data_IF_253563564452
#
_entry.id   IF_253563564452
#
_cell.length_a   1.000
_cell.length_b   1.000
_cell.length_c   1.000
_cell.angle_alpha   90.00
_cell.angle_beta   90.00
_cell.angle_gamma   90.00
#
_symmetry.space_group_name_H-M   'P 1'
#
loop_
_entity.id
_entity.type
_entity.pdbx_description
1 polymer ?
#
# COMPACT_ATOMS: atom_id res chain seq x y z
N UNK A 1 1.05 8.98 -20.37
CA UNK A 1 1.70 7.83 -19.80
C UNK A 1 1.09 6.58 -19.60
N UNK A 2 1.53 5.34 -20.17
CA UNK A 2 1.07 3.89 -19.99
C UNK A 2 1.51 3.34 -18.62
N UNK A 3 0.95 2.89 -17.36
CA UNK A 3 1.53 1.96 -16.26
C UNK A 3 0.81 1.27 -16.33
N UNK A 4 1.79 -0.12 -16.31
CA UNK A 4 1.49 -1.65 -15.90
C UNK A 4 2.07 -1.69 -14.63
N UNK A 5 1.04 -2.53 -14.25
CA UNK A 5 1.30 -3.42 -12.66
C UNK A 5 1.69 -4.35 -12.97
N UNK A 6 2.72 -5.13 -12.32
CA UNK A 6 3.23 -6.05 -12.29
C UNK A 6 3.69 -6.91 -11.01
N UNK A 7 3.64 -7.98 -10.86
CA UNK A 7 4.46 -8.56 -9.92
C UNK A 7 5.93 -7.96 -9.56
N UNK A 8 6.49 -7.50 -8.27
CA UNK A 8 7.20 -7.02 -8.33
C UNK A 8 8.55 -8.09 -7.90
N UNK A 9 9.99 -7.74 -7.81
CA UNK A 9 10.99 -8.21 -7.64
C UNK A 9 11.85 -7.31 -6.69
N UNK A 10 13.19 -8.12 -6.57
CA UNK A 10 13.93 -7.20 -5.82
C UNK A 10 14.71 -6.18 -6.80
N UNK A 11 14.73 -6.66 -7.99
CA UNK A 11 15.17 -5.69 -8.81
C UNK A 11 14.49 -4.13 -8.65
N UNK A 12 13.05 -4.38 -8.02
CA UNK A 12 12.86 -2.48 -7.92
C UNK A 12 12.61 -2.29 -6.79
N UNK A 13 13.58 -2.72 -5.74
CA UNK A 13 13.75 -2.25 -4.45
C UNK A 13 14.55 -1.12 -4.08
N UNK A 14 15.15 -0.47 -5.01
CA UNK A 14 15.72 1.10 -4.55
C UNK A 14 14.49 1.98 -5.04
N UNK A 15 13.88 1.44 -5.77
CA UNK A 15 12.83 3.06 -6.33
C UNK A 15 11.72 2.61 -5.06
N UNK A 16 11.30 1.52 -4.65
CA UNK A 16 9.71 1.00 -3.79
C UNK A 16 10.45 1.59 -2.68
N UNK A 17 11.99 1.68 -2.05
CA UNK A 17 12.26 2.39 -1.05
C UNK A 17 12.71 3.92 -1.30
N UNK A 18 12.92 4.33 -2.35
CA UNK A 18 13.03 6.08 -2.95
C UNK A 18 11.17 6.14 -2.26
N UNK A 19 10.07 5.44 -2.94
CA UNK A 19 8.64 6.18 -3.08
C UNK A 19 8.30 5.79 -1.27
N UNK A 20 8.88 4.50 -0.45
CA UNK A 20 8.35 4.58 0.93
C UNK A 20 9.05 6.01 1.94
N UNK A 21 10.15 5.57 1.36
CA UNK A 21 10.55 6.60 2.61
C UNK A 21 10.47 8.10 2.23
N UNK A 22 9.88 8.26 1.14
CA UNK A 22 9.56 9.91 1.20
C UNK A 22 7.84 10.02 1.62
N UNK A 23 7.25 8.76 1.42
CA UNK A 23 5.89 9.13 1.72
C UNK A 23 5.65 9.49 3.42
N UNK A 24 4.30 9.93 3.71
CA UNK A 24 4.02 10.47 5.28
C UNK A 24 4.13 9.11 5.97
N UNK A 25 3.72 8.25 5.82
CA UNK A 25 3.79 6.47 6.35
C UNK A 25 5.67 6.90 6.73
N UNK A 26 6.20 6.69 5.58
CA UNK A 26 7.67 6.12 5.65
C UNK A 26 8.37 7.33 6.62
N UNK A 27 8.23 8.47 6.36
CA UNK A 27 9.09 9.37 6.87
C UNK A 27 8.28 8.85 8.83
N UNK A 28 7.57 8.78 9.21
CA UNK A 28 7.03 8.76 10.92
C UNK A 28 7.36 6.82 10.78
N UNK A 29 7.45 6.02 10.19
CA UNK A 29 7.84 4.35 10.28
C UNK A 29 8.63 4.12 9.86
N UNK A 30 9.30 4.53 9.19
CA UNK A 30 10.87 4.20 8.50
C UNK A 30 11.67 5.38 8.76
N UNK A 31 11.87 5.69 9.57
CA UNK A 31 12.83 7.11 9.71
C UNK A 31 14.17 6.33 10.00
N UNK A 32 14.45 5.35 10.66
CA UNK A 32 15.66 4.37 10.86
C UNK A 32 16.48 4.42 9.27
N UNK A 33 17.82 4.68 9.23
CA UNK A 33 18.21 3.92 7.89
C UNK A 33 18.61 2.53 7.85
N UNK A 34 18.07 2.37 6.58
CA UNK A 34 18.02 0.63 6.46
C UNK A 34 16.52 0.40 6.75
N UNK A 35 15.28 0.30 7.54
CA UNK A 35 14.77 0.06 8.00
C UNK A 35 13.96 -0.30 6.85
N UNK A 36 13.23 0.56 5.99
CA UNK A 36 12.54 0.65 4.82
C UNK A 36 13.20 -0.58 3.94
N UNK A 37 13.92 -0.39 3.62
CA UNK A 37 14.64 -1.62 2.90
C UNK A 37 14.77 -2.99 3.28
N UNK A 38 14.96 -3.20 4.43
CA UNK A 38 14.65 -4.44 5.55
C UNK A 38 13.28 -5.16 5.17
N UNK A 39 12.23 -4.23 5.54
CA UNK A 39 11.08 -4.44 5.15
C UNK A 39 10.67 -4.53 4.00
N UNK A 40 10.91 -3.88 3.03
CA UNK A 40 10.70 -4.14 1.60
C UNK A 40 11.39 -5.67 0.84
N UNK A 41 12.28 -6.19 1.54
CA UNK A 41 13.16 -7.45 1.40
C UNK A 41 12.61 -8.39 1.70
N UNK A 42 11.81 -8.50 2.76
CA UNK A 42 10.61 -9.61 3.49
C UNK A 42 9.96 -9.68 1.99
N UNK A 43 8.98 -8.41 1.89
CA UNK A 43 7.60 -9.00 1.32
C UNK A 43 8.22 -8.96 -0.07
N UNK A 44 9.54 -8.58 -0.47
CA UNK A 44 9.61 -9.22 -2.17
C UNK A 44 9.77 -10.63 -1.54
N UNK A 45 10.28 -11.48 -1.00
CA UNK A 45 11.05 -12.65 -0.34
C UNK A 45 9.61 -13.33 -0.51
N UNK A 46 8.55 -12.60 -0.15
CA UNK A 46 7.22 -13.43 0.37
C UNK A 46 6.31 -12.93 -0.91
N UNK A 47 6.82 -12.72 -1.77
CA UNK A 47 6.45 -12.04 -3.10
C UNK A 47 4.72 -11.80 -3.08
N UNK A 48 4.90 -10.69 -1.99
CA UNK A 48 3.54 -10.06 -1.97
C UNK A 48 3.71 -8.16 -1.54
N UNK A 49 4.56 -8.16 -2.84
CA UNK A 49 4.26 -6.86 -3.85
C UNK A 49 4.44 -6.63 -4.93
N UNK A 50 3.66 -5.98 -5.67
CA UNK A 50 3.46 -5.53 -6.93
C UNK A 50 3.47 -4.13 -7.13
N UNK A 51 4.35 -3.86 -7.78
CA UNK A 51 4.77 -2.30 -9.06
C UNK A 51 4.42 -2.14 -9.71
N UNK A 52 4.11 -0.66 -9.80
CA UNK A 52 3.40 -0.18 -10.86
C UNK A 52 4.70 0.71 -12.30
N UNK A 53 4.75 -0.14 -13.11
CA UNK A 53 6.02 0.20 -14.41
C UNK A 53 5.56 0.90 -15.53
N UNK A 54 6.57 1.58 -15.51
CA UNK A 54 6.25 2.51 -17.48
C UNK A 54 6.70 1.79 -18.53
N UNK A 55 6.56 2.15 -19.73
CA UNK A 55 6.92 1.39 -20.69
C UNK A 55 8.11 1.31 -20.87
N UNK A 56 8.93 1.84 -20.14
CA UNK A 56 10.92 1.86 -20.13
C UNK A 56 10.97 0.39 -18.70
N UNK A 57 9.83 0.19 -18.28
CA UNK A 57 10.02 -0.70 -17.01
C UNK A 57 10.90 0.03 -15.60
N UNK A 58 10.27 1.81 -15.90
CA UNK A 58 10.96 2.07 -14.41
C UNK A 58 9.59 2.26 -13.85
N UNK A 59 10.07 2.08 -12.12
CA UNK A 59 9.12 1.60 -11.45
C UNK A 59 8.94 3.10 -10.46
N UNK A 60 7.68 3.51 -10.48
CA UNK A 60 6.83 4.64 -10.27
C UNK A 60 6.06 4.43 -8.63
N UNK A 61 6.24 3.64 -8.35
CA UNK A 61 4.72 3.03 -7.40
C UNK A 61 4.91 1.45 -6.84
N UNK A 62 4.64 1.02 -5.87
CA UNK A 62 4.30 -0.26 -5.30
C UNK A 62 2.79 -0.13 -4.56
N UNK A 63 2.55 -1.30 -4.08
CA UNK A 63 1.68 -1.82 -3.11
C UNK A 63 1.58 -3.24 -2.41
N UNK A 64 1.92 -3.43 -1.67
CA UNK A 64 2.07 -4.80 -0.77
C UNK A 64 0.96 -5.25 0.23
N UNK A 65 0.52 -6.47 0.05
CA UNK A 65 -0.40 -7.03 -0.46
C UNK A 65 -0.32 -8.40 0.66
N UNK A 66 -1.24 -8.16 1.92
CA UNK A 66 -1.04 -9.68 2.56
C UNK A 66 -2.04 -10.74 2.61
N UNK A 67 -2.28 -11.76 1.61
CA UNK A 67 -3.51 -12.00 1.41
C UNK A 67 -4.39 -12.88 2.74
N UNK A 68 -3.88 -13.07 3.78
CA UNK A 68 -4.32 -13.84 5.22
C UNK A 68 -4.03 -13.03 6.10
N UNK A 69 -3.70 -11.76 5.81
CA UNK A 69 -3.27 -10.15 6.37
C UNK A 69 -4.21 -9.81 7.52
N UNK A 70 -5.35 -10.01 7.72
CA UNK A 70 -6.53 -10.03 8.42
C UNK A 70 -7.68 -11.10 8.86
N UNK A 71 -7.65 -11.44 10.35
CA UNK A 71 -8.13 -12.48 10.79
C UNK A 71 -7.81 -13.62 10.21
N UNK A 72 -7.36 -13.91 9.33
CA UNK A 72 -6.46 -15.23 8.92
C UNK A 72 -7.37 -15.53 8.12
N UNK A 73 -7.89 -14.56 7.04
CA UNK A 73 -9.56 -14.67 6.30
C UNK A 73 -9.11 -14.26 5.14
N UNK A 74 -8.83 -12.63 5.16
CA UNK A 74 -8.61 -11.83 3.98
C UNK A 74 -8.08 -11.19 3.87
N UNK A 75 -7.73 -10.12 2.50
CA UNK A 75 -6.64 -9.77 1.89
C UNK A 75 -6.52 -8.01 2.74
N UNK A 76 -4.92 -8.10 3.28
CA UNK A 76 -4.91 -6.42 3.79
C UNK A 76 -3.68 -6.01 3.00
N UNK A 77 -3.83 -4.59 2.76
CA UNK A 77 -3.31 -4.07 2.32
C UNK A 77 -2.49 -3.02 3.05
N UNK A 78 -0.99 -3.67 3.31
CA UNK A 78 -0.19 -3.33 4.35
C UNK A 78 0.56 -1.77 4.14
N UNK A 79 1.23 -2.36 2.51
CA UNK A 79 1.60 -0.64 2.21
C UNK A 79 1.32 0.21 0.87
N UNK A 80 1.17 1.07 0.59
CA UNK A 80 0.85 1.78 -0.82
C UNK A 80 2.34 2.91 -0.96
N UNK A 81 2.79 3.18 -1.82
CA UNK A 81 3.69 4.25 -2.17
C UNK A 81 4.14 4.43 -3.63
N UNK A 82 3.69 5.83 -3.87
CA UNK A 82 4.06 6.57 -5.21
C UNK A 82 5.13 7.32 -5.04
N UNK A 83 6.32 7.40 -5.62
CA UNK A 83 7.13 8.10 -5.83
C UNK A 83 7.06 9.43 -6.02
N UNK A 84 7.41 10.48 -5.30
CA UNK A 84 7.02 12.06 -5.01
C UNK A 84 6.93 12.71 -6.04
N UNK A 85 7.77 12.39 -6.85
CA UNK A 85 7.34 13.21 -8.29
C UNK A 85 6.97 12.63 -9.36
N UNK A 86 5.64 11.45 -9.10
CA UNK A 86 4.70 10.02 -9.77
C UNK A 86 3.75 10.96 -9.45
N UNK A 87 3.57 11.87 -8.25
CA UNK A 87 2.08 11.88 -7.39
C UNK A 87 1.12 12.33 -7.73
N UNK A 88 -0.17 12.41 -8.35
CA UNK A 88 -1.23 12.91 -8.83
C UNK A 88 -1.33 12.41 -10.19
N UNK A 89 -1.08 11.55 -10.28
CA UNK A 89 -1.15 10.96 -11.99
C UNK A 89 -1.68 9.77 -11.84
N UNK A 90 -2.76 9.50 -10.42
CA UNK A 90 -3.73 8.24 -10.75
C UNK A 90 -3.10 6.68 -10.50
N UNK A 91 -1.50 6.70 -10.26
CA UNK A 91 -0.68 5.57 -10.06
C UNK A 91 -1.10 4.03 -8.65
N UNK A 92 -1.33 5.82 -7.71
CA UNK A 92 -2.32 5.05 -6.21
C UNK A 92 -3.84 4.14 -6.78
N UNK A 93 -4.29 4.52 -7.53
CA UNK A 93 -5.85 4.20 -7.59
C UNK A 93 -5.47 2.83 -8.48
N UNK A 94 -4.75 2.75 -9.36
CA UNK A 94 -4.07 2.11 -11.08
C UNK A 94 -3.71 0.63 -9.97
N UNK A 95 -2.97 1.00 -8.55
CA UNK A 95 -2.16 0.40 -7.68
C UNK A 95 -3.52 -0.78 -7.03
N UNK A 96 -4.26 0.16 -6.75
CA UNK A 96 -5.22 -0.47 -5.48
C UNK A 96 -6.44 -0.91 -7.10
N UNK A 97 -6.85 -0.68 -7.60
CA UNK A 97 -7.82 -0.90 -8.69
C UNK A 97 -7.38 -2.68 -8.85
N UNK A 98 -5.67 -2.63 -9.49
CA UNK A 98 -5.02 -3.92 -9.37
C UNK A 98 -5.11 -4.99 -8.43
N UNK A 99 -5.22 -4.97 -6.94
CA UNK A 99 -5.38 -5.50 -6.50
C UNK A 99 -6.85 -5.64 -6.17
N UNK A 100 -7.53 -4.85 -6.27
CA UNK A 100 -9.29 -5.21 -6.17
C UNK A 100 -9.36 -6.15 -6.96
N UNK A 101 -9.01 -5.74 -8.14
CA UNK A 101 -9.81 -6.73 -9.09
C UNK A 101 -9.27 -8.23 -8.87
N UNK A 102 -8.46 -8.06 -8.34
CA UNK A 102 -7.80 -9.48 -7.90
C UNK A 102 -8.26 -10.11 -7.06
N UNK A 103 -8.19 -9.60 -5.54
CA UNK A 103 -8.69 -9.94 -4.61
C UNK A 103 -10.15 -10.35 -4.66
N UNK A 104 -10.64 -9.74 -5.31
CA UNK A 104 -12.47 -9.40 -5.35
C UNK A 104 -13.17 -11.02 -5.94
N UNK A 105 -12.05 -11.65 -6.96
CA UNK A 105 -11.95 -12.64 -7.20
C UNK A 105 -12.66 -13.93 -6.81
N UNK A 106 -11.75 -13.62 -4.99
CA UNK A 106 -11.76 -15.04 -4.39
C UNK A 106 -12.18 -14.78 -2.77
N UNK A 107 -12.67 -13.24 -2.88
CA UNK A 107 -12.37 -12.74 -1.44
C UNK A 107 -14.02 -11.51 -1.13
N UNK A 108 -14.50 -11.70 -0.60
CA UNK A 108 -15.56 -10.34 -0.68
C UNK A 108 -15.22 -9.44 0.06
N UNK A 109 -13.92 -9.01 0.93
CA UNK A 109 -13.47 -8.36 1.69
C UNK A 109 -12.22 -7.74 1.11
N UNK A 110 -11.88 -6.42 1.61
CA UNK A 110 -10.47 -5.94 1.46
C UNK A 110 -10.12 -4.97 2.80
N UNK A 111 -9.35 -4.75 3.15
CA UNK A 111 -8.88 -3.86 4.40
C UNK A 111 -7.27 -3.18 4.13
N UNK A 112 -7.33 -2.06 4.95
CA UNK A 112 -6.34 -1.56 4.91
C UNK A 112 -6.49 -0.62 6.25
N UNK A 113 -5.29 -0.30 7.00
CA UNK A 113 -5.11 0.88 7.86
C UNK A 113 -4.94 2.30 7.51
N UNK A 114 -5.12 3.63 7.40
CA UNK A 114 -4.74 4.82 7.38
C UNK A 114 -3.87 5.75 8.72
N UNK A 115 -3.40 5.94 9.32
CA UNK A 115 -2.71 6.76 10.32
C UNK A 115 -3.59 8.01 9.91
N UNK A 116 -4.03 8.43 11.46
CA UNK A 116 -4.61 10.09 11.52
C UNK A 116 -3.93 10.69 11.18
N UNK A 117 -2.50 11.03 11.36
CA UNK A 117 -1.47 11.95 10.39
C UNK A 117 -2.08 12.16 9.17
N UNK A 118 -2.67 11.32 8.48
CA UNK A 118 -2.38 10.97 6.63
C UNK A 118 -3.95 11.44 6.17
N UNK A 119 -4.56 12.19 6.48
CA UNK A 119 -6.03 12.49 5.60
C UNK A 119 -6.16 12.47 4.74
N UNK A 120 -5.00 12.86 3.64
CA UNK A 120 -5.52 12.71 1.94
C UNK A 120 -5.80 11.30 1.44
N UNK A 121 -5.11 10.44 2.30
CA UNK A 121 -4.81 9.00 2.06
C UNK A 121 -6.37 8.57 2.25
N UNK A 122 -6.66 9.22 3.60
CA UNK A 122 -8.13 8.39 4.00
C UNK A 122 -8.93 8.94 3.16
N UNK A 123 -9.17 10.23 2.68
CA UNK A 123 -9.96 10.51 1.55
C UNK A 123 -10.04 9.75 0.45
N UNK A 124 -8.55 9.43 -0.16
CA UNK A 124 -8.42 8.79 -1.83
C UNK A 124 -9.04 7.46 -1.09
N UNK A 125 -9.11 7.07 -0.16
CA UNK A 125 -9.72 5.44 0.04
C UNK A 125 -11.33 5.87 -0.03
N UNK A 126 -11.49 6.26 0.83
CA UNK A 126 -13.29 6.86 0.77
C UNK A 126 -14.01 6.76 -0.31
N UNK A 127 -13.11 7.97 -1.44
CA UNK A 127 -13.33 8.16 -2.99
C UNK A 127 -13.70 6.91 -4.09
N UNK A 128 -12.76 5.44 -2.93
CA UNK A 128 -12.92 4.79 -4.33
C UNK A 128 -13.75 3.60 -3.45
N UNK A 129 -14.25 3.60 -2.12
CA UNK A 129 -15.22 2.37 -2.02
C UNK A 129 -15.18 1.99 -0.46
N UNK A 130 -14.03 2.91 0.00
CA UNK A 130 -13.50 2.04 1.47
C UNK A 130 -14.35 2.96 2.36
N UNK A 131 -14.93 2.14 3.39
CA UNK A 131 -16.07 2.22 4.50
C UNK A 131 -14.99 2.15 5.65
N UNK A 132 -14.97 3.05 6.75
CA UNK A 132 -14.40 3.31 7.97
C UNK A 132 -14.83 2.38 8.47
N UNK A 133 -14.07 1.27 9.39
CA UNK A 133 -14.56 0.55 10.51
C UNK A 133 -14.71 0.89 11.50
N UNK A 134 -13.60 1.44 12.12
CA UNK A 134 -13.24 2.31 13.59
C UNK A 134 -11.77 2.49 13.36
N UNK A 135 -11.83 3.19 15.03
CA UNK A 135 -10.20 3.75 14.97
C UNK A 135 -9.25 2.52 16.05
N UNK A 136 -8.18 1.97 15.72
CA UNK A 136 -7.47 1.50 16.72
C UNK A 136 -6.08 2.41 17.31
N UNK A 137 -6.28 2.45 18.55
CA UNK A 137 -5.44 3.18 18.98
C UNK A 137 -3.97 2.83 19.42
N UNK A 138 -2.69 3.29 19.01
CA UNK A 138 -1.72 3.18 19.20
C UNK A 138 -1.00 1.52 18.84
N UNK A 139 -1.33 1.41 17.31
CA UNK A 139 -1.57 0.07 16.71
C UNK A 139 -0.06 -0.24 16.38
N UNK A 140 0.63 1.14 15.76
CA UNK A 140 1.74 0.96 15.35
C UNK A 140 3.12 1.85 16.54
N UNK A 141 2.55 2.86 16.92
CA UNK A 141 3.16 3.59 17.59
C UNK A 141 2.36 4.31 18.48
N UNK A 142 2.78 4.33 20.22
CA UNK A 142 1.89 4.48 21.28
C UNK A 142 1.77 6.61 20.50
N UNK A 143 0.41 7.01 20.61
CA UNK A 143 -0.06 8.32 20.25
C UNK A 143 -0.45 8.41 19.27
N UNK A 144 -0.24 7.42 18.16
CA UNK A 144 -1.02 7.65 16.75
C UNK A 144 -2.34 6.23 16.91
N UNK A 145 -3.30 6.79 16.18
CA UNK A 145 -4.39 6.01 16.07
C UNK A 145 -4.59 5.90 14.41
N UNK A 146 -4.96 4.74 14.20
CA UNK A 146 -4.88 3.88 12.54
C UNK A 146 -6.38 3.78 12.40
N UNK A 147 -7.25 4.38 11.46
CA UNK A 147 -8.28 4.11 10.99
C UNK A 147 -8.41 2.70 10.50
N UNK A 148 -9.21 1.57 10.40
CA UNK A 148 -9.78 0.42 9.79
C UNK A 148 -10.54 0.84 9.39
N UNK A 149 -10.28 0.68 8.05
CA UNK A 149 -10.71 0.51 6.70
C UNK A 149 -11.40 -0.81 5.63
N UNK A 150 -12.30 -0.66 5.21
CA UNK A 150 -13.12 -2.23 4.49
C UNK A 150 -13.66 -1.75 3.32
N UNK A 151 -13.19 -2.36 2.07
CA UNK A 151 -14.28 -2.62 0.51
C UNK A 151 -14.77 -3.69 0.75
N UNK A 152 -15.97 -4.13 0.38
CA UNK A 152 -17.10 -5.65 0.49
C UNK A 152 -17.61 -5.29 -1.28
N UNK A 153 -17.67 -6.01 -1.30
CA UNK A 153 -18.53 -6.96 -2.66
C UNK A 153 -19.80 -7.13 -2.47
N UNK A 154 -20.29 -6.88 -1.31
CA UNK A 154 -21.92 -7.26 -0.56
C UNK A 154 -22.73 -6.48 -0.27
#
# INVERSE_FOLDING_TARGET
MDMTVIRGSINYINDCEDALVNSELGKRYFSESGSARKSLEEGFRKNEIYVAVDDNNNCKGFIWVILNGIFHSFPYIHIIAVKSENRGQGIGKLLLRFVENNCFKRYSKLFLVVAEFNPNAKRLYESIGYSEIGDIPNLYRKGISECLMMKSTE
#
